data_IF_128022047274
#
_entry.id   IF_128022047274
#
_cell.length_a   1.000
_cell.length_b   1.000
_cell.length_c   1.000
_cell.angle_alpha   90.00
_cell.angle_beta   90.00
_cell.angle_gamma   90.00
#
_symmetry.space_group_name_H-M   'P 1'
#
loop_
_entity.id
_entity.type
_entity.pdbx_description
1 polymer ?
#
# COMPACT_ATOMS: atom_id res chain seq x y z
N UNK A 1 3.81 -10.05 -24.74
CA UNK A 1 4.56 -10.31 -23.22
C UNK A 1 3.77 -9.83 -22.34
N UNK A 2 3.55 -10.53 -21.38
CA UNK A 2 3.02 -10.64 -20.24
C UNK A 2 2.71 -9.26 -19.72
N UNK A 3 1.60 -8.69 -19.07
CA UNK A 3 1.57 -7.86 -18.16
C UNK A 3 2.12 -7.99 -17.13
N UNK A 4 2.90 -7.33 -16.13
CA UNK A 4 2.91 -8.20 -14.85
C UNK A 4 1.91 -7.79 -13.71
N UNK A 5 1.01 -7.16 -14.17
CA UNK A 5 -0.27 -7.05 -13.41
C UNK A 5 -1.12 -8.62 -13.56
N UNK A 6 -0.67 -9.18 -14.82
CA UNK A 6 -1.45 -10.66 -14.78
C UNK A 6 -1.00 -11.59 -13.39
N UNK A 7 0.15 -11.56 -13.31
CA UNK A 7 0.35 -12.44 -11.93
C UNK A 7 -0.45 -12.04 -10.83
N UNK A 8 -0.93 -13.33 -10.14
CA UNK A 8 -1.22 -12.88 -8.74
C UNK A 8 -1.14 -11.47 -8.00
N UNK A 9 0.54 -11.54 -7.61
CA UNK A 9 1.16 -11.06 -7.04
C UNK A 9 0.87 -9.76 -7.60
N UNK A 10 1.25 -8.99 -8.92
CA UNK A 10 0.69 -8.20 -9.47
C UNK A 10 -0.94 -7.85 -9.06
N UNK A 11 -1.99 -8.45 -9.55
CA UNK A 11 -3.36 -8.03 -9.37
C UNK A 11 -3.15 -7.69 -7.54
N UNK A 12 -2.87 -8.43 -6.61
CA UNK A 12 -2.61 -7.69 -5.41
C UNK A 12 -2.13 -6.58 -4.97
N UNK A 13 -0.84 -5.96 -5.87
CA UNK A 13 -0.11 -4.86 -5.58
C UNK A 13 -1.08 -4.00 -5.95
N UNK A 14 -1.96 -4.08 -7.42
CA UNK A 14 -2.72 -3.13 -7.82
C UNK A 14 -3.84 -2.76 -7.42
N UNK A 15 -4.26 -3.99 -6.75
CA UNK A 15 -5.67 -3.49 -5.70
C UNK A 15 -5.18 -2.73 -4.48
N UNK A 16 -4.33 -3.40 -3.56
CA UNK A 16 -3.60 -2.03 -2.56
C UNK A 16 -3.23 -0.87 -3.22
N UNK A 17 -2.42 -0.57 -4.04
CA UNK A 17 -2.49 0.58 -4.70
C UNK A 17 -4.12 1.69 -4.64
N UNK A 18 -4.98 0.94 -5.27
CA UNK A 18 -5.86 1.67 -5.54
C UNK A 18 -6.59 1.86 -3.86
N UNK A 19 -6.45 0.86 -3.32
CA UNK A 19 -7.33 1.18 -1.95
C UNK A 19 -6.67 2.31 -1.11
N UNK A 20 -5.49 2.26 -1.35
CA UNK A 20 -4.78 2.83 -0.54
C UNK A 20 -5.02 4.10 -0.72
N UNK A 21 -5.13 5.02 -2.02
CA UNK A 21 -5.39 6.00 -3.04
C UNK A 21 -6.92 6.55 -2.48
N UNK A 22 -7.34 5.74 -2.23
CA UNK A 22 -8.87 5.90 -2.14
C UNK A 22 -9.08 6.28 -0.41
N UNK A 23 -8.57 5.65 0.60
CA UNK A 23 -8.66 5.78 1.87
C UNK A 23 -7.44 6.97 2.12
N UNK A 24 -6.03 7.23 0.99
CA UNK A 24 -5.90 8.64 1.53
C UNK A 24 -6.33 9.49 1.17
N UNK A 25 -7.54 9.45 0.13
CA UNK A 25 -8.24 10.83 0.09
C UNK A 25 -9.33 11.30 0.73
N UNK A 26 -9.39 10.19 1.92
CA UNK A 26 -10.39 10.28 3.19
C UNK A 26 -9.91 11.27 4.13
N UNK A 27 -8.32 11.00 4.15
CA UNK A 27 -7.88 11.67 5.43
C UNK A 27 -7.75 13.07 4.98
N UNK A 28 -8.58 13.93 6.21
CA UNK A 28 -7.89 15.01 6.42
C UNK A 28 -6.51 15.83 6.76
N UNK A 29 -5.80 14.73 7.04
CA UNK A 29 -4.60 15.76 7.66
C UNK A 29 -3.57 15.37 6.50
N UNK A 30 -3.44 16.64 5.75
CA UNK A 30 -2.38 16.54 4.51
C UNK A 30 -1.20 16.02 4.64
N UNK A 31 -0.25 16.10 5.76
CA UNK A 31 1.05 15.61 6.18
C UNK A 31 0.67 14.34 5.54
N UNK A 32 -0.02 13.68 6.71
CA UNK A 32 -0.37 12.20 6.56
C UNK A 32 -0.87 11.66 5.13
N UNK A 33 -1.77 12.38 4.78
CA UNK A 33 -2.09 11.97 3.43
C UNK A 33 -1.05 11.34 2.32
N UNK A 34 -0.34 12.84 2.42
CA UNK A 34 1.17 13.01 1.00
C UNK A 34 1.78 11.58 1.46
N UNK A 35 2.19 11.52 2.47
CA UNK A 35 3.09 10.34 2.94
C UNK A 35 2.72 9.12 2.49
N UNK A 36 0.97 8.71 2.90
CA UNK A 36 1.04 7.84 2.44
C UNK A 36 0.91 7.39 0.79
N UNK A 37 0.31 8.21 0.31
CA UNK A 37 0.33 8.35 -1.14
C UNK A 37 1.77 8.20 -1.55
N UNK A 38 2.89 8.81 -1.12
CA UNK A 38 4.17 8.67 -1.65
C UNK A 38 4.64 7.17 -1.33
N UNK A 39 4.51 6.53 -0.34
CA UNK A 39 4.78 5.25 0.19
C UNK A 39 4.28 4.40 -0.90
N UNK A 40 3.20 4.59 -1.32
CA UNK A 40 2.22 3.78 -2.37
C UNK A 40 2.78 4.03 -3.55
N UNK A 41 3.54 5.16 -4.23
CA UNK A 41 3.93 5.21 -5.13
C UNK A 41 5.77 4.15 -4.96
N UNK A 42 5.89 4.47 -4.07
CA UNK A 42 7.40 3.72 -4.06
C UNK A 42 6.97 2.04 -3.84
N UNK A 43 6.18 1.30 -3.04
CA UNK A 43 5.74 0.13 -3.38
C UNK A 43 5.61 -0.20 -5.16
N UNK A 44 5.11 -0.02 -5.37
CA UNK A 44 4.43 0.01 -6.63
C UNK A 44 5.90 0.13 -8.15
N UNK A 45 6.64 1.17 -7.37
CA UNK A 45 8.13 1.22 -8.28
C UNK A 45 8.82 0.29 -8.23
N UNK A 46 9.12 -0.10 -7.07
CA UNK A 46 9.66 -1.26 -5.93
C UNK A 46 9.63 -2.66 -6.91
N UNK A 47 8.14 -2.91 -6.76
CA UNK A 47 7.62 -4.11 -7.49
C UNK A 47 7.90 -4.00 -9.20
N UNK A 48 7.87 -2.97 -9.99
CA UNK A 48 8.63 -2.83 -11.07
C UNK A 48 10.24 -3.14 -11.17
N UNK A 49 10.68 -2.52 -10.52
CA UNK A 49 12.02 -3.10 -10.55
C UNK A 49 12.77 -4.05 -10.39
N UNK A 50 12.02 -4.49 -9.16
CA UNK A 50 12.25 -6.03 -8.88
C UNK A 50 11.31 -7.06 -9.44
N UNK A 51 10.25 -6.59 -10.54
CA UNK A 51 9.64 -7.92 -11.23
C UNK A 51 10.57 -8.84 -12.09
N UNK A 52 11.80 -8.69 -12.39
CA UNK A 52 12.51 -9.56 -13.03
C UNK A 52 13.57 -10.43 -12.17
N UNK A 53 13.65 -9.75 -10.28
CA UNK A 53 14.45 -10.48 -9.32
C UNK A 53 13.63 -11.18 -8.75
N UNK A 54 13.76 -11.99 -8.14
CA UNK A 54 13.35 -13.14 -7.06
C UNK A 54 13.44 -12.29 -5.48
N UNK A 55 13.80 -10.81 -5.50
CA UNK A 55 14.02 -11.21 -4.04
C UNK A 55 12.90 -9.54 -3.90
N UNK A 56 12.14 -10.28 -2.39
CA UNK A 56 11.02 -9.34 -2.03
C UNK A 56 10.91 -8.92 -1.02
N UNK A 57 12.29 -9.07 -0.99
CA UNK A 57 12.71 -7.70 0.93
C UNK A 57 12.57 -6.49 0.97
N UNK A 58 12.72 -6.13 -0.16
CA UNK A 58 12.72 -4.63 -0.35
C UNK A 58 11.10 -4.24 -0.35
N UNK A 59 10.58 -4.82 -1.18
CA UNK A 59 8.81 -5.02 -1.32
C UNK A 59 8.26 -5.66 -0.08
N UNK A 60 8.41 -5.81 0.69
CA UNK A 60 8.06 -6.56 2.20
C UNK A 60 8.17 -4.73 2.80
N UNK A 61 9.35 -5.01 2.71
CA UNK A 61 9.76 -3.55 3.75
C UNK A 61 9.03 -2.27 3.52
N UNK A 62 9.17 -2.23 1.80
CA UNK A 62 8.15 -0.92 1.45
C UNK A 62 6.19 -1.15 2.00
N UNK A 63 6.42 -2.16 1.86
CA UNK A 63 4.39 -2.67 2.31
C UNK A 63 4.68 -2.18 4.08
N UNK A 64 5.41 -3.21 4.49
CA UNK A 64 5.49 -2.62 6.16
C UNK A 64 5.35 -1.10 6.64
N UNK A 65 5.96 -0.55 5.98
CA UNK A 65 6.00 1.15 6.34
C UNK A 65 4.87 1.26 6.02
N UNK A 66 3.93 1.36 5.15
CA UNK A 66 2.55 1.48 4.92
C UNK A 66 2.05 1.56 5.70
N UNK A 67 1.88 0.25 5.98
CA UNK A 67 1.69 -0.36 7.32
C UNK A 67 1.18 0.02 8.28
N UNK A 68 2.37 0.70 8.86
CA UNK A 68 2.81 1.50 9.96
C UNK A 68 2.09 3.44 9.68
N UNK A 69 1.91 3.48 8.24
CA UNK A 69 1.65 5.04 8.29
C UNK A 69 0.20 4.57 8.73
N UNK A 70 -0.67 3.90 8.23
CA UNK A 70 -1.99 3.28 9.09
C UNK A 70 -2.34 3.24 9.99
N UNK A 71 -1.24 2.50 10.64
CA UNK A 71 -1.46 1.76 12.14
C UNK A 71 -1.34 3.21 12.80
N UNK A 72 -0.61 4.49 12.50
CA UNK A 72 -0.63 5.89 13.18
C UNK A 72 -1.41 6.53 12.48
N UNK A 73 -1.92 6.43 11.89
CA UNK A 73 -3.58 7.28 11.36
C UNK A 73 -4.38 7.16 12.23
N UNK A 74 -4.55 5.21 12.58
CA UNK A 74 -5.94 5.47 13.52
C UNK A 74 -5.74 5.59 15.39
N UNK A 75 -4.07 5.29 15.63
CA UNK A 75 -3.93 5.94 16.34
C UNK A 75 -4.35 7.65 16.70
N UNK A 76 -3.55 8.03 15.71
CA UNK A 76 -4.35 9.79 15.81
C UNK A 76 -6.06 9.64 15.65
N UNK A 77 -6.42 8.96 15.28
CA UNK A 77 -7.35 9.10 15.33
C UNK A 77 -8.04 9.71 13.55
N UNK A 78 -6.89 9.87 12.74
CA UNK A 78 -7.13 10.50 11.59
C UNK A 78 -7.72 9.82 10.14
N UNK A 79 -7.96 8.25 10.51
CA UNK A 79 -8.23 6.87 9.87
C UNK A 79 -9.17 6.42 10.36
N UNK A 80 -10.65 6.57 9.87
CA UNK A 80 -12.10 5.69 10.28
C UNK A 80 -11.46 4.32 10.94
N UNK A 81 -11.77 3.12 11.85
CA UNK A 81 -11.68 2.02 12.03
C UNK A 81 -12.14 0.94 11.28
N UNK A 82 -13.24 1.67 10.01
CA UNK A 82 -13.97 0.60 9.25
C UNK A 82 -13.27 0.86 7.56
N UNK A 83 -12.51 2.14 7.72
CA UNK A 83 -11.39 2.00 6.57
C UNK A 83 -10.11 1.33 6.93
N UNK A 84 -9.60 1.02 7.63
CA UNK A 84 -8.19 0.44 8.36
C UNK A 84 -8.40 -0.96 8.07
N UNK A 85 -9.72 -1.42 8.69
CA UNK A 85 -9.65 -3.09 8.59
C UNK A 85 -10.01 -3.24 7.25
N UNK A 86 -10.71 -2.77 5.86
CA UNK A 86 -10.90 -3.01 4.88
C UNK A 86 -9.39 -3.06 4.14
N UNK A 87 -8.23 -1.95 4.59
CA UNK A 87 -7.06 -1.81 3.99
C UNK A 87 -5.91 -3.43 4.81
N UNK A 88 -6.34 -3.34 5.91
CA UNK A 88 -5.68 -4.41 6.89
C UNK A 88 -6.19 -6.09 6.21
N UNK A 89 -7.59 -5.80 5.87
CA UNK A 89 -7.87 -7.14 5.24
C UNK A 89 -6.61 -7.50 3.79
N UNK A 90 -6.47 -5.98 3.03
CA UNK A 90 -5.43 -6.45 1.66
C UNK A 90 -4.52 -7.01 1.84
N UNK A 91 -4.17 -6.26 3.46
CA UNK A 91 -2.48 -6.48 3.62
C UNK A 91 -2.32 -8.10 3.75
N UNK A 92 -3.19 -8.88 4.75
CA UNK A 92 -3.32 -9.93 5.04
C UNK A 92 -3.35 -11.25 3.95
N UNK A 93 -4.00 -10.55 2.81
CA UNK A 93 -4.03 -11.41 1.58
C UNK A 93 -2.57 -11.43 0.72
N UNK A 94 -1.55 -10.31 0.86
CA UNK A 94 -0.61 -10.39 0.40
C UNK A 94 1.24 -11.44 1.13
#
# INVERSE_FOLDING_TARGET
MEDIFDSELGRKILALTKASFKVSDLISDLVLREKIKHQVIEIYKTFLIDSGNQSFSELLKEIDILDHYFYLGGHLNLIKEEHLKQLRNGFLVL
#
